data_IF_108805542906
#
_entry.id   IF_108805542906
#
_cell.length_a   1.000
_cell.length_b   1.000
_cell.length_c   1.000
_cell.angle_alpha   90.00
_cell.angle_beta   90.00
_cell.angle_gamma   90.00
#
_symmetry.space_group_name_H-M   'P 1'
#
loop_
_entity.id
_entity.type
_entity.pdbx_description
1 polymer ?
#
# COMPACT_ATOMS: atom_id res chain seq x y z
N UNK A 1 -8.41 25.29 -7.10
CA UNK A 1 -7.36 25.82 -7.96
C UNK A 1 -7.08 26.38 -8.73
N UNK A 2 -7.92 26.98 -9.10
CA UNK A 2 -7.91 28.78 -9.84
C UNK A 2 -6.62 29.84 -9.25
N UNK A 3 -5.93 29.16 -7.96
CA UNK A 3 -5.34 30.01 -7.07
C UNK A 3 -3.91 29.45 -7.30
N UNK A 4 -3.72 28.43 -7.82
CA UNK A 4 -2.48 27.73 -8.12
C UNK A 4 -1.42 28.44 -9.37
N UNK A 5 -2.15 29.14 -10.33
CA UNK A 5 -1.25 30.04 -11.19
C UNK A 5 -0.53 28.99 -12.09
N UNK A 6 -1.08 28.10 -12.23
CA UNK A 6 -0.95 27.40 -13.67
C UNK A 6 -0.94 27.03 -14.84
N UNK A 7 0.19 27.55 -16.17
CA UNK A 7 -1.12 27.47 -17.36
C UNK A 7 -1.75 26.56 -17.33
N UNK A 8 -2.84 26.95 -18.41
CA UNK A 8 -3.94 26.47 -18.79
C UNK A 8 -3.82 24.53 -18.94
N UNK A 9 -2.87 24.47 -19.64
CA UNK A 9 -2.60 23.18 -20.34
C UNK A 9 -2.12 22.44 -18.85
N UNK A 10 -1.45 22.66 -18.11
CA UNK A 10 -1.10 22.06 -16.81
C UNK A 10 -2.23 21.84 -16.14
N UNK A 11 -3.38 23.04 -15.88
CA UNK A 11 -4.33 22.75 -15.27
C UNK A 11 -5.49 21.77 -15.73
N UNK A 12 -5.36 21.67 -16.96
CA UNK A 12 -6.46 20.36 -17.96
C UNK A 12 -5.71 18.87 -17.28
N UNK A 13 -4.62 19.13 -17.40
CA UNK A 13 -3.56 17.78 -16.87
C UNK A 13 -4.15 17.49 -16.11
N UNK A 14 -3.46 18.58 -15.07
CA UNK A 14 -3.86 17.79 -13.10
C UNK A 14 -5.54 17.62 -13.11
N UNK A 15 -6.61 18.41 -13.75
CA UNK A 15 -8.18 17.72 -13.73
C UNK A 15 -8.63 16.44 -14.47
N UNK A 16 -7.63 16.16 -15.65
CA UNK A 16 -7.80 14.87 -15.73
C UNK A 16 -7.43 13.97 -14.89
N UNK A 17 -5.73 13.95 -14.73
CA UNK A 17 -5.12 13.41 -13.38
C UNK A 17 -6.02 12.87 -11.79
N UNK A 18 -6.57 14.09 -11.62
CA UNK A 18 -7.23 14.25 -10.31
C UNK A 18 -8.89 12.76 -10.49
N UNK A 19 -9.61 13.54 -11.63
CA UNK A 19 -10.62 12.53 -11.64
C UNK A 19 -10.44 10.82 -12.30
N UNK A 20 -9.63 10.99 -12.76
CA UNK A 20 -9.11 9.08 -13.17
C UNK A 20 -8.70 8.83 -11.54
N UNK A 21 -7.87 9.78 -10.78
CA UNK A 21 -7.21 8.92 -9.43
C UNK A 21 -8.55 8.60 -8.57
N UNK A 22 -9.43 9.43 -8.35
CA UNK A 22 -11.07 9.47 -7.68
C UNK A 22 -11.71 8.54 -8.24
N UNK A 23 -11.78 8.01 -9.75
CA UNK A 23 -12.14 6.68 -10.39
C UNK A 23 -11.81 5.73 -9.63
N UNK A 24 -10.09 5.81 -9.74
CA UNK A 24 -9.61 4.14 -9.34
C UNK A 24 -9.75 4.39 -8.02
N UNK A 25 -9.81 5.52 -7.24
CA UNK A 25 -9.63 5.22 -5.45
C UNK A 25 -10.91 4.64 -5.21
N UNK A 26 -12.09 5.32 -5.68
CA UNK A 26 -13.17 4.64 -5.82
C UNK A 26 -13.75 2.91 -5.87
N UNK A 27 -12.99 2.84 -6.78
CA UNK A 27 -12.72 1.55 -7.04
C UNK A 27 -12.18 0.18 -6.48
N UNK A 28 -11.14 0.88 -6.17
CA UNK A 28 -10.27 0.41 -4.81
C UNK A 28 -11.35 0.04 -3.54
N UNK A 29 -11.65 1.18 -2.98
CA UNK A 29 -12.51 1.25 -2.04
C UNK A 29 -13.54 0.26 -2.01
N UNK A 30 -14.08 0.04 -3.25
CA UNK A 30 -15.62 -0.84 -3.75
C UNK A 30 -14.96 -2.01 -3.43
N UNK A 31 -13.66 -2.62 -3.83
CA UNK A 31 -13.18 -3.92 -3.70
C UNK A 31 -12.73 -4.28 -2.31
N UNK A 32 -11.65 -3.06 -1.56
CA UNK A 32 -12.07 -3.31 -0.03
C UNK A 32 -13.38 -3.72 0.95
N UNK A 33 -14.41 -2.86 0.30
CA UNK A 33 -15.48 -3.09 1.06
C UNK A 33 -16.09 -4.68 0.74
N UNK A 34 -16.09 -4.81 -0.73
CA UNK A 34 -17.10 -5.52 -1.11
C UNK A 34 -16.26 -6.81 -1.31
N UNK A 35 -15.17 -7.47 -1.15
CA UNK A 35 -14.45 -8.37 -1.15
C UNK A 35 -14.21 -8.89 0.34
N UNK A 36 -14.93 -10.11 0.28
CA UNK A 36 -14.74 -10.98 1.79
C UNK A 36 -13.82 -12.04 1.46
N UNK A 37 -12.56 -11.81 2.00
CA UNK A 37 -11.18 -12.57 1.68
C UNK A 37 -11.75 -14.37 2.06
N UNK A 38 -12.26 -14.58 3.22
CA UNK A 38 -12.42 -15.95 3.41
C UNK A 38 -13.85 -16.53 2.56
N UNK A 39 -14.31 -15.81 1.14
CA UNK A 39 -14.97 -16.41 0.20
C UNK A 39 -13.90 -16.62 -1.15
N UNK A 40 -12.50 -16.20 -0.90
CA UNK A 40 -11.86 -16.06 -2.04
C UNK A 40 -10.97 -17.65 -2.01
N UNK A 41 -10.89 -18.04 -3.14
CA UNK A 41 -9.31 -18.91 -3.21
C UNK A 41 -8.55 -18.38 -2.68
N UNK A 42 -7.55 -19.54 -2.08
CA UNK A 42 -6.27 -19.09 -1.51
C UNK A 42 -5.24 -18.39 -2.40
N UNK A 43 -5.38 -18.71 -3.88
CA UNK A 43 -4.22 -18.04 -5.12
C UNK A 43 -4.98 -17.31 -5.46
N UNK A 44 -6.20 -16.45 -5.26
CA UNK A 44 -6.47 -15.23 -5.33
C UNK A 44 -6.53 -14.07 -4.46
N UNK A 45 -6.64 -14.41 -3.33
CA UNK A 45 -6.70 -13.55 -1.92
C UNK A 45 -5.75 -12.47 -1.89
N UNK A 46 -4.21 -13.01 -2.31
CA UNK A 46 -3.10 -11.58 -2.51
C UNK A 46 -2.96 -11.27 -3.49
N UNK A 47 -3.59 -11.31 -4.84
CA UNK A 47 -4.17 -10.45 -5.88
C UNK A 47 -4.92 -9.15 -5.36
N UNK A 48 -6.12 -9.68 -4.95
CA UNK A 48 -7.01 -8.88 -4.44
C UNK A 48 -6.49 -8.17 -3.43
N UNK A 49 -6.07 -8.18 -2.10
CA UNK A 49 -5.28 -7.29 -1.51
C UNK A 49 -4.24 -6.12 -2.19
N UNK A 50 -3.62 -7.06 -3.26
CA UNK A 50 -2.57 -5.88 -3.97
C UNK A 50 -3.38 -4.88 -4.46
N UNK A 51 -4.10 -5.44 -5.35
CA UNK A 51 -5.14 -4.66 -6.26
C UNK A 51 -5.98 -3.68 -5.14
N UNK A 52 -6.79 -4.08 -4.30
CA UNK A 52 -7.53 -2.79 -3.21
C UNK A 52 -6.26 -2.41 -2.74
N UNK A 53 -4.88 -2.62 -2.35
CA UNK A 53 -4.46 -1.10 -1.95
C UNK A 53 -3.63 -0.36 -3.19
N UNK A 54 -3.24 -0.71 -4.09
CA UNK A 54 -2.99 -0.40 -5.45
C UNK A 54 -3.95 1.15 -5.97
N UNK A 55 -5.04 0.22 -6.05
CA UNK A 55 -6.07 1.01 -6.38
C UNK A 55 -6.72 2.31 -5.29
N UNK A 56 -6.83 2.24 -4.47
CA UNK A 56 -6.64 2.53 -2.75
C UNK A 56 -5.90 3.74 -2.48
N UNK A 57 -5.14 3.30 -1.59
CA UNK A 57 -3.61 4.12 -1.14
C UNK A 57 -3.19 4.30 -1.96
N UNK A 58 -2.55 3.43 -2.98
CA UNK A 58 -1.66 3.96 -4.00
C UNK A 58 -1.77 4.90 -4.87
N UNK A 59 -3.36 5.02 -5.18
CA UNK A 59 -4.06 5.74 -6.18
C UNK A 59 -3.70 7.50 -5.53
N UNK A 60 -3.89 7.26 -4.65
CA UNK A 60 -3.95 8.93 -4.23
C UNK A 60 -2.49 9.16 -3.39
N UNK A 61 -1.65 8.44 -3.28
CA UNK A 61 -0.27 8.97 -3.33
C UNK A 61 0.15 8.63 -4.34
N UNK A 62 0.21 8.25 -5.59
CA UNK A 62 0.54 8.86 -7.00
C UNK A 62 0.40 9.75 -7.48
N UNK A 63 -1.46 10.18 -7.34
CA UNK A 63 -1.30 11.40 -7.53
C UNK A 63 -1.09 12.06 -6.90
N UNK A 64 -0.77 12.38 -5.20
CA UNK A 64 0.00 13.35 -4.59
C UNK A 64 1.39 13.65 -5.11
N UNK A 65 2.18 12.70 -5.60
CA UNK A 65 3.68 12.55 -5.59
C UNK A 65 3.54 13.12 -6.84
N UNK A 66 3.02 12.84 -7.80
CA UNK A 66 2.87 13.18 -9.65
C UNK A 66 2.02 14.41 -9.77
N UNK A 67 1.33 15.07 -8.55
CA UNK A 67 1.25 16.77 -8.34
C UNK A 67 2.28 17.49 -8.59
N UNK A 68 3.32 17.01 -7.30
CA UNK A 68 4.32 17.93 -7.02
C UNK A 68 5.49 18.04 -8.12
N UNK A 69 5.23 17.00 -9.05
CA UNK A 69 6.38 16.71 -10.22
C UNK A 69 5.16 18.12 -11.51
N UNK A 70 4.16 17.99 -11.35
CA UNK A 70 3.43 18.94 -12.60
C UNK A 70 3.60 19.98 -11.93
N UNK A 71 3.73 20.48 -11.03
CA UNK A 71 3.63 21.94 -9.78
C UNK A 71 4.87 22.15 -9.92
N UNK A 72 6.10 21.31 -10.09
CA UNK A 72 7.56 21.84 -10.06
C UNK A 72 7.86 21.77 -11.75
N UNK A 73 7.20 21.99 -12.33
CA UNK A 73 7.83 22.10 -13.78
C UNK A 73 7.91 20.66 -14.61
N UNK A 74 7.98 19.55 -14.16
CA UNK A 74 8.98 18.24 -14.39
C UNK A 74 8.35 17.95 -16.11
N UNK A 75 8.78 17.13 -16.67
CA UNK A 75 8.74 16.88 -17.80
C UNK A 75 7.62 15.46 -17.63
N UNK A 76 7.00 15.50 -18.87
CA UNK A 76 6.00 14.89 -18.72
C UNK A 76 6.09 13.31 -18.56
N UNK A 77 7.44 12.53 -18.83
CA UNK A 77 8.00 11.35 -18.77
C UNK A 77 8.40 11.17 -16.76
N UNK A 78 8.73 12.84 -16.62
CA UNK A 78 9.20 12.31 -14.89
C UNK A 78 7.67 12.33 -14.16
N UNK A 79 6.58 13.17 -14.48
CA UNK A 79 5.60 12.98 -13.33
C UNK A 79 4.97 11.78 -13.50
N UNK A 80 5.00 10.84 -15.07
CA UNK A 80 4.68 9.48 -14.94
C UNK A 80 5.34 8.45 -14.12
N UNK A 81 6.84 8.86 -14.51
CA UNK A 81 7.21 7.83 -13.19
C UNK A 81 6.63 7.80 -11.94
N UNK A 82 6.83 9.04 -11.45
CA UNK A 82 6.14 9.91 -10.19
C UNK A 82 4.95 9.13 -9.82
N UNK A 83 4.12 9.13 -10.60
CA UNK A 83 2.73 8.56 -10.09
C UNK A 83 2.83 7.16 -9.97
N UNK A 84 4.08 6.30 -10.72
CA UNK A 84 3.72 4.93 -10.82
C UNK A 84 4.94 4.65 -9.13
N UNK A 85 5.79 5.39 -9.33
CA UNK A 85 6.35 5.55 -7.90
C UNK A 85 5.54 5.76 -6.38
N UNK A 86 4.57 6.80 -6.58
CA UNK A 86 3.76 7.08 -5.18
C UNK A 86 2.90 6.08 -5.32
N UNK A 87 2.46 5.05 -6.62
CA UNK A 87 1.41 3.79 -6.13
C UNK A 87 2.08 2.80 -5.48
N UNK A 88 3.29 2.68 -6.16
CA UNK A 88 3.99 1.59 -5.29
C UNK A 88 4.43 1.99 -3.88
N UNK A 89 4.58 3.34 -3.42
CA UNK A 89 5.08 3.68 -1.97
C UNK A 89 3.46 3.76 -1.74
N UNK A 90 2.53 4.26 -2.03
CA UNK A 90 1.37 4.14 -1.01
C UNK A 90 0.94 2.52 -0.99
N UNK A 91 1.19 1.66 -1.72
CA UNK A 91 1.14 -0.15 -1.33
C UNK A 91 2.16 -0.75 0.08
N UNK A 92 3.15 0.10 -0.26
CA UNK A 92 3.97 -0.15 1.50
C UNK A 92 3.48 0.07 2.33
N UNK A 93 2.92 1.81 2.20
CA UNK A 93 2.52 2.16 3.55
C UNK A 93 0.77 1.60 4.23
N UNK A 94 0.28 1.35 3.01
CA UNK A 94 -0.53 0.38 3.66
C UNK A 94 -0.64 -0.84 3.82
N UNK A 95 0.82 -1.89 3.78
CA UNK A 95 1.16 -2.71 3.75
C UNK A 95 1.56 -2.84 5.77
N UNK A 96 2.21 -1.49 5.97
CA UNK A 96 3.03 -0.87 7.43
C UNK A 96 1.16 -0.75 8.18
N UNK A 97 0.17 -0.08 7.59
CA UNK A 97 -0.85 -0.10 8.28
C UNK A 97 -1.56 -0.77 8.83
N UNK A 98 -1.99 -2.06 7.57
CA UNK A 98 -2.64 -3.63 8.35
C UNK A 98 -1.61 -4.06 8.84
N UNK A 99 -0.10 -3.73 8.98
CA UNK A 99 0.37 -5.02 10.08
C UNK A 99 -0.01 -4.00 11.72
N UNK A 100 -0.18 -2.52 11.75
CA UNK A 100 -0.47 -1.28 12.60
C UNK A 100 -1.28 -2.35 13.71
N UNK A 101 -2.72 -2.38 12.42
CA UNK A 101 -4.14 -2.78 12.58
C UNK A 101 -3.77 -3.96 13.68
N UNK A 102 -2.83 -5.06 13.36
CA UNK A 102 -3.14 -6.06 13.72
C UNK A 102 -2.32 -6.17 15.47
N UNK A 103 -0.85 -5.30 15.37
CA UNK A 103 -0.18 -5.18 16.43
C UNK A 103 -0.88 -4.30 17.49
N UNK A 104 -1.62 -3.32 17.16
CA UNK A 104 -2.91 -2.89 18.02
C UNK A 104 -1.98 -1.22 18.41
N UNK A 105 -0.62 -1.53 17.67
CA UNK A 105 -0.03 -0.21 18.46
C UNK A 105 -0.53 1.23 18.06
N UNK A 106 -1.98 1.79 17.19
CA UNK A 106 -1.90 3.06 17.14
C UNK A 106 -3.19 2.97 17.66
N UNK A 107 -4.05 2.13 17.93
CA UNK A 107 -5.45 2.27 18.20
C UNK A 107 -6.45 1.12 18.55
N UNK A 108 -5.63 0.49 19.96
CA UNK A 108 -6.39 -0.72 20.57
C UNK A 108 -7.82 -1.07 20.70
N UNK A 109 -8.79 0.06 20.44
CA UNK A 109 -9.94 0.19 19.95
C UNK A 109 -10.56 -0.74 18.40
N UNK A 110 -9.41 -0.52 17.58
CA UNK A 110 -9.32 -0.93 16.65
C UNK A 110 -8.99 -2.44 15.66
N UNK A 111 -8.51 -2.59 16.76
CA UNK A 111 -7.32 -3.76 16.70
C UNK A 111 -7.75 -5.41 16.34
N UNK A 112 -7.33 -5.69 15.11
CA UNK A 112 -7.90 -6.57 14.39
C UNK A 112 -9.40 -6.61 13.17
N UNK A 113 -9.44 -5.67 13.45
CA UNK A 113 -10.86 -4.97 12.58
C UNK A 113 -11.07 -5.56 10.87
N UNK A 114 -10.01 -5.16 10.48
CA UNK A 114 -9.61 -5.90 9.08
C UNK A 114 -9.68 -6.95 9.25
N UNK A 115 -9.40 -7.97 9.83
CA UNK A 115 -9.15 -9.57 9.59
C UNK A 115 -11.03 -9.98 10.31
N UNK A 116 -11.44 -9.45 11.50
CA UNK A 116 -12.76 -9.41 11.92
C UNK A 116 -14.17 -9.24 10.59
N UNK A 117 -13.34 -7.85 9.89
CA UNK A 117 -14.29 -8.03 8.46
C UNK A 117 -14.27 -8.22 7.16
N UNK A 118 -13.31 -9.59 7.70
CA UNK A 118 -12.33 -10.42 6.17
C UNK A 118 -12.17 -9.03 5.31
N UNK A 119 -11.47 -8.07 5.30
CA UNK A 119 -11.10 -7.27 4.35
C UNK A 119 -9.74 -7.21 3.81
N UNK A 120 -9.88 -7.08 2.55
CA UNK A 120 -8.37 -7.17 1.77
C UNK A 120 -7.44 -6.51 2.53
N UNK A 121 -6.31 -7.41 3.06
CA UNK A 121 -5.15 -6.66 4.00
C UNK A 121 -3.79 -7.38 3.57
N UNK A 122 -3.02 -6.85 3.89
CA UNK A 122 -1.40 -7.56 3.63
C UNK A 122 -1.54 -8.54 4.52
N UNK A 123 -2.32 -8.36 5.56
CA UNK A 123 -1.97 -9.99 6.48
C UNK A 123 -2.53 -11.20 6.18
N UNK A 124 -3.64 -11.23 5.46
CA UNK A 124 -4.14 -12.00 4.64
C UNK A 124 -3.25 -12.56 3.40
N UNK A 125 -3.45 -11.74 2.65
CA UNK A 125 -1.99 -11.60 1.67
C UNK A 125 -0.64 -12.40 1.92
N UNK A 126 -0.36 -12.44 3.40
CA UNK A 126 0.78 -13.09 3.63
C UNK A 126 0.67 -14.61 4.21
N UNK A 127 -0.63 -14.89 5.11
CA UNK A 127 -1.02 -16.03 5.51
C UNK A 127 -1.19 -16.74 4.35
N UNK A 128 -2.15 -16.46 3.08
CA UNK A 128 -2.55 -17.12 2.37
C UNK A 128 -1.02 -17.43 1.43
N UNK A 129 0.26 -16.67 1.57
CA UNK A 129 1.16 -16.68 0.93
C UNK A 129 2.43 -17.65 1.34
N UNK A 130 2.56 -18.11 2.82
CA UNK A 130 2.98 -18.69 3.23
C UNK A 130 2.91 -20.06 4.15
N UNK A 131 1.24 -20.32 4.17
CA UNK A 131 1.19 -21.52 5.10
C UNK A 131 0.71 -22.20 4.01
N UNK A 132 0.50 -23.42 4.15
CA UNK A 132 -0.41 -24.72 3.40
C UNK A 132 -1.65 -24.35 3.27
N UNK A 133 -2.22 -25.33 2.80
CA UNK A 133 -3.75 -25.21 2.98
C UNK A 133 -4.83 -26.07 4.35
N UNK A 134 -3.71 -26.57 4.95
CA UNK A 134 -4.56 -26.89 6.30
C UNK A 134 -4.11 -25.80 7.30
N UNK A 135 -2.84 -25.00 7.63
CA UNK A 135 -2.21 -23.92 7.96
C UNK A 135 -3.42 -23.12 7.71
N UNK A 136 -3.18 -22.92 6.20
CA UNK A 136 -4.59 -21.39 6.17
C UNK A 136 -5.85 -21.70 6.57
N UNK A 137 -6.22 -22.88 6.69
CA UNK A 137 -7.64 -23.19 7.00
C UNK A 137 -7.85 -22.82 8.62
N UNK A 138 -6.19 -23.45 9.61
CA UNK A 138 -6.90 -23.03 10.48
C UNK A 138 -6.27 -21.30 11.03
N UNK A 139 -5.98 -20.71 10.27
CA UNK A 139 -5.56 -19.53 10.29
C UNK A 139 -7.28 -19.02 10.56
N UNK A 140 -7.69 -19.28 9.44
CA UNK A 140 -9.42 -18.48 9.09
C UNK A 140 -10.06 -18.97 10.17
N UNK A 141 -10.09 -20.25 10.70
CA UNK A 141 -10.58 -20.81 11.96
C UNK A 141 -10.27 -19.58 13.20
N UNK A 142 -9.09 -19.09 13.24
CA UNK A 142 -8.56 -18.62 14.50
C UNK A 142 -9.82 -17.15 14.13
N UNK A 143 -9.47 -16.58 13.18
CA UNK A 143 -9.97 -15.19 12.89
C UNK A 143 -11.59 -15.42 13.01
N UNK A 144 -12.07 -16.40 12.72
CA UNK A 144 -13.12 -16.26 13.13
C UNK A 144 -13.66 -16.37 14.77
N UNK A 145 -12.96 -16.68 15.53
CA UNK A 145 -13.25 -16.88 16.64
C UNK A 145 -12.70 -15.23 17.86
N UNK A 146 -12.14 -14.18 16.89
CA UNK A 146 -12.21 -13.08 17.48
C UNK A 146 -13.13 -12.22 17.63
N UNK A 147 -13.24 -11.41 19.02
CA UNK A 147 -12.40 -11.06 19.57
C UNK A 147 -11.24 -11.93 20.64
N UNK A 148 -11.46 -13.03 20.44
CA UNK A 148 -10.49 -13.89 21.86
C UNK A 148 -9.65 -14.54 20.80
N UNK A 149 -8.52 -13.85 20.90
CA UNK A 149 -7.54 -13.90 20.12
C UNK A 149 -6.10 -14.82 19.93
N UNK A 150 -6.40 -15.44 21.53
CA UNK A 150 -5.44 -16.58 21.76
C UNK A 150 -4.79 -17.32 20.84
N UNK A 151 -6.17 -17.91 20.08
CA UNK A 151 -5.64 -18.65 19.14
C UNK A 151 -4.77 -17.99 17.67
N UNK A 152 -5.21 -17.14 17.64
CA UNK A 152 -4.77 -16.21 16.39
C UNK A 152 -3.14 -16.01 16.79
N UNK A 153 -2.76 -15.17 17.73
CA UNK A 153 -1.58 -15.26 18.34
C UNK A 153 -0.49 -15.94 18.03
N UNK A 154 -1.00 -17.30 18.79
CA UNK A 154 -0.82 -18.49 19.06
C UNK A 154 0.09 -19.41 17.02
N UNK A 155 -0.84 -18.94 16.28
CA UNK A 155 -0.71 -19.43 15.28
C UNK A 155 0.10 -18.24 14.52
N UNK A 156 0.06 -17.24 14.46
CA UNK A 156 1.23 -15.97 14.04
C UNK A 156 2.79 -16.22 14.84
N UNK A 157 2.71 -16.42 15.85
CA UNK A 157 4.35 -16.97 15.95
C UNK A 157 4.34 -18.61 15.86
N UNK A 158 3.92 -19.35 15.25
CA UNK A 158 4.06 -20.56 14.93
C UNK A 158 4.59 -20.45 13.50
N UNK A 159 3.78 -19.50 12.82
CA UNK A 159 4.09 -19.28 11.36
C UNK A 159 5.37 -18.42 11.45
N UNK A 160 5.67 -17.32 12.26
CA UNK A 160 6.48 -16.30 12.59
C UNK A 160 5.93 -15.06 11.33
N UNK A 161 4.45 -15.57 11.13
CA UNK A 161 3.53 -13.98 10.23
C UNK A 161 3.70 -12.42 9.97
N UNK A 162 4.06 -12.07 11.77
CA UNK A 162 4.22 -10.92 11.57
C UNK A 162 5.96 -10.38 11.19
N UNK A 163 6.64 -11.10 11.61
CA UNK A 163 7.79 -10.59 10.92
C UNK A 163 8.30 -10.95 9.40
N UNK A 164 7.63 -12.32 9.06
CA UNK A 164 7.51 -12.55 7.18
C UNK A 164 6.58 -11.40 6.81
N UNK A 165 5.76 -10.31 7.55
CA UNK A 165 4.75 -9.70 6.52
C UNK A 165 5.49 -8.33 6.84
N UNK A 166 5.80 -8.21 7.95
CA UNK A 166 7.27 -6.62 8.13
C UNK A 166 8.03 -6.81 7.02
N UNK A 167 8.72 -8.23 7.11
CA UNK A 167 10.10 -8.01 6.18
C UNK A 167 9.30 -8.34 4.63
N UNK A 168 8.24 -8.37 3.94
CA UNK A 168 7.64 -8.18 2.95
C UNK A 168 7.45 -6.58 3.18
N UNK A 169 6.97 -5.79 3.78
CA UNK A 169 6.74 -4.91 3.00
C UNK A 169 7.63 -3.49 3.28
N UNK A 170 9.21 -3.87 4.20
CA UNK A 170 10.29 -3.38 3.78
C UNK A 170 10.95 -3.48 2.44
N UNK A 171 11.31 -5.13 1.75
CA UNK A 171 11.30 -5.00 0.50
C UNK A 171 10.55 -4.43 -0.65
N UNK A 172 9.06 -4.37 -0.10
CA UNK A 172 8.31 -3.88 -1.07
C UNK A 172 9.13 -1.72 -1.39
N UNK A 173 9.28 -1.43 0.11
CA UNK A 173 9.58 0.13 0.05
C UNK A 173 10.98 0.16 -0.83
N UNK A 174 11.40 -0.93 -0.06
CA UNK A 174 13.25 -1.01 -0.81
C UNK A 174 13.60 -1.17 -2.47
N UNK A 175 12.31 -2.05 -3.15
CA UNK A 175 12.48 -2.22 -4.40
C UNK A 175 11.82 -1.05 -5.04
N UNK A 176 10.85 -0.10 -4.34
CA UNK A 176 10.11 1.11 -4.85
C UNK A 176 10.97 1.94 -5.01
N UNK A 177 11.43 2.64 -3.96
CA UNK A 177 12.82 3.20 -4.29
C UNK A 177 13.74 2.96 -5.04
N UNK A 178 14.99 2.33 -5.07
CA UNK A 178 15.20 1.51 -6.32
C UNK A 178 14.77 1.35 -8.04
N UNK A 179 13.54 0.78 -8.28
CA UNK A 179 12.72 1.51 -9.14
C UNK A 179 12.39 2.86 -9.56
N UNK A 180 12.12 3.74 -8.61
CA UNK A 180 12.22 5.34 -9.18
C UNK A 180 13.61 5.49 -9.61
N UNK A 181 14.85 5.24 -8.99
CA UNK A 181 16.50 5.72 -9.64
C UNK A 181 16.52 4.78 -10.32
N UNK A 182 17.02 3.88 -10.91
CA UNK A 182 16.24 2.69 -12.51
C UNK A 182 15.53 3.89 -13.62
N UNK A 183 14.59 3.93 -13.06
CA UNK A 183 13.50 4.39 -14.12
C UNK A 183 13.85 6.01 -14.81
N UNK A 184 14.28 6.93 -13.45
CA UNK A 184 14.75 8.11 -13.69
C UNK A 184 16.32 8.33 -14.48
N UNK A 185 17.19 7.01 -13.99
CA UNK A 185 18.74 7.20 -15.07
C UNK A 185 18.10 6.89 -16.31
N UNK A 186 17.28 5.82 -16.61
CA UNK A 186 17.25 5.13 -17.74
C UNK A 186 16.65 6.24 -18.57
N UNK A 187 15.50 7.28 -18.40
CA UNK A 187 15.18 8.19 -19.06
C UNK A 187 16.19 9.35 -19.22
N UNK A 188 17.17 9.45 -18.24
CA UNK A 188 18.12 10.54 -18.19
C UNK A 188 17.80 11.61 -17.79
N UNK A 189 16.50 11.43 -16.60
CA UNK A 189 15.73 12.89 -16.00
C UNK A 189 16.96 13.10 -14.94
N UNK A 190 17.49 14.66 -14.85
CA UNK A 190 18.31 15.35 -13.97
C UNK A 190 17.27 14.98 -12.74
N UNK A 191 17.34 14.44 -11.51
CA UNK A 191 16.87 14.84 -10.68
C UNK A 191 17.89 15.21 -9.29
N UNK A 192 17.20 16.04 -8.02
CA UNK A 192 18.01 15.90 -6.83
C UNK A 192 17.97 14.78 -5.84
N UNK A 193 19.10 14.80 -5.53
CA UNK A 193 19.59 13.52 -5.24
C UNK A 193 19.60 13.93 -3.41
N UNK A 194 19.35 15.23 -2.68
CA UNK A 194 18.69 15.70 -1.72
C UNK A 194 17.32 15.17 -1.47
N UNK A 195 16.59 16.06 -2.51
CA UNK A 195 14.87 15.10 -2.23
C UNK A 195 14.73 14.03 -2.60
N UNK A 196 15.45 13.17 -3.11
CA UNK A 196 15.33 11.77 -3.06
C UNK A 196 16.41 11.13 -2.09
N UNK A 197 16.59 11.50 -1.06
CA UNK A 197 17.25 10.91 0.36
C UNK A 197 16.02 11.02 1.36
N UNK A 198 15.42 12.62 1.15
CA UNK A 198 14.68 13.12 2.03
C UNK A 198 13.26 12.27 1.92
N UNK A 199 12.79 11.57 0.33
CA UNK A 199 11.49 10.88 0.09
C UNK A 199 12.18 9.64 0.94
N UNK A 200 13.05 9.17 0.70
CA UNK A 200 13.86 7.94 1.48
C UNK A 200 13.61 7.41 2.96
N UNK A 201 14.01 8.67 3.44
CA UNK A 201 14.35 9.34 5.20
C UNK A 201 12.66 9.09 5.53
N UNK A 202 11.99 9.62 4.56
CA UNK A 202 10.65 9.19 5.42
C UNK A 202 9.91 8.07 5.08
N UNK A 203 10.41 7.49 3.97
CA UNK A 203 9.83 5.77 3.99
C UNK A 203 10.01 5.17 4.73
N UNK A 204 11.77 5.34 5.44
CA UNK A 204 11.92 4.55 6.77
C UNK A 204 11.04 5.10 7.87
N UNK A 205 10.90 6.52 8.35
CA UNK A 205 10.50 7.02 9.31
C UNK A 205 9.05 6.18 9.59
N UNK A 206 8.08 6.40 8.87
CA UNK A 206 7.44 5.64 8.37
C UNK A 206 7.07 3.90 8.53
N UNK A 207 8.04 3.18 8.49
CA UNK A 207 8.21 1.85 8.54
C UNK A 207 8.73 1.79 10.10
N UNK A 208 9.46 2.67 10.71
CA UNK A 208 10.29 2.38 11.69
C UNK A 208 8.31 2.62 12.51
N UNK A 209 7.80 3.98 12.71
CA UNK A 209 6.61 4.18 13.25
C UNK A 209 6.28 2.63 13.67
N UNK A 210 5.65 2.04 12.37
CA UNK A 210 5.07 0.55 12.63
C UNK A 210 5.78 -0.55 13.12
N UNK A 211 7.06 -0.19 14.00
CA UNK A 211 8.07 -1.54 14.34
C UNK A 211 7.72 -1.57 16.34
#
# INVERSE_FOLDING_TARGET
MKKLGLPHDKLLLVYEHYHRTLLRAHFGQALDLGSRVDNLPPGQIRETCLASMHLKTGALIGFAVSLGGIIGGAPEKAFRILDDFGRDLGVGLQMFDDLGNVIGQYEPSKQYEDLMLYRPSWVWACAAKTSSSEDFAQFVCAVRKLPVADGLQAWFERHHLITLARQGARDHMNWTFQRLEQRLNAEQITWSKQAFEKLRELGEEIAVAYE
#
